data_IF_595284441196
#
_entry.id   IF_595284441196
#
_cell.length_a   1.000
_cell.length_b   1.000
_cell.length_c   1.000
_cell.angle_alpha   90.00
_cell.angle_beta   90.00
_cell.angle_gamma   90.00
#
_symmetry.space_group_name_H-M   'P 1'
#
loop_
_entity.id
_entity.type
_entity.pdbx_description
1 polymer ?
#
# COMPACT_ATOMS: atom_id res chain seq x y z
N UNK A 1 -20.31 51.21 36.56
CA UNK A 1 -18.75 50.10 36.32
C UNK A 1 -19.58 49.15 35.33
N UNK A 2 -18.81 49.24 33.97
CA UNK A 2 -19.18 48.14 33.19
C UNK A 2 -18.64 47.17 33.07
N UNK A 3 -17.92 45.76 32.83
CA UNK A 3 -17.20 45.47 32.86
C UNK A 3 -17.10 44.58 31.65
N UNK A 4 -16.31 45.32 30.40
CA UNK A 4 -15.68 44.91 29.28
C UNK A 4 -15.32 43.27 29.21
N UNK A 5 -15.93 42.13 29.05
CA UNK A 5 -15.62 40.47 28.94
C UNK A 5 -14.71 41.06 27.13
N UNK A 6 -13.70 41.01 27.69
CA UNK A 6 -13.18 40.99 25.89
C UNK A 6 -13.18 38.69 25.54
N UNK A 7 -13.67 38.77 25.00
CA UNK A 7 -13.36 37.12 24.75
C UNK A 7 -12.14 37.41 23.53
N UNK A 8 -11.55 36.65 23.25
CA UNK A 8 -10.45 36.10 22.47
C UNK A 8 -10.79 34.98 22.29
N UNK A 9 -11.25 35.28 20.74
CA UNK A 9 -11.72 34.27 19.97
C UNK A 9 -9.53 34.16 19.11
N UNK A 10 -9.69 32.85 19.77
CA UNK A 10 -8.05 32.45 19.31
C UNK A 10 -8.60 31.68 18.07
N UNK A 11 -8.57 32.29 16.55
CA UNK A 11 -8.63 31.93 15.14
C UNK A 11 -7.53 31.24 15.23
N UNK A 12 -7.55 29.87 15.06
CA UNK A 12 -6.21 28.55 15.07
C UNK A 12 -6.39 28.88 13.18
N UNK A 13 -5.72 29.70 12.74
CA UNK A 13 -5.30 29.77 11.24
C UNK A 13 -4.79 28.41 10.86
N UNK A 14 -6.29 28.07 10.16
CA UNK A 14 -6.21 26.61 9.53
C UNK A 14 -4.90 26.60 8.78
N UNK A 15 -3.04 26.29 8.65
CA UNK A 15 -2.50 26.44 8.06
C UNK A 15 -3.29 25.84 6.09
N UNK A 16 -3.44 26.70 5.21
CA UNK A 16 -3.91 26.03 4.37
C UNK A 16 -2.48 24.89 4.00
N UNK A 17 -3.00 23.87 3.36
CA UNK A 17 -2.02 23.04 2.88
C UNK A 17 -1.94 22.83 1.52
N UNK A 18 -0.59 23.04 1.10
CA UNK A 18 -0.44 23.44 -0.36
C UNK A 18 -0.10 22.19 -0.75
N UNK A 19 -1.14 21.85 -1.65
CA UNK A 19 -0.96 20.52 -2.43
C UNK A 19 -0.32 21.13 -3.73
N UNK A 20 0.70 20.36 -4.15
CA UNK A 20 1.69 20.75 -5.51
C UNK A 20 0.84 19.58 -6.57
N UNK A 21 0.65 20.39 -7.44
CA UNK A 21 0.02 19.88 -8.50
C UNK A 21 0.86 19.32 -9.60
N UNK A 22 0.92 18.47 -10.15
CA UNK A 22 1.46 17.49 -10.70
C UNK A 22 0.76 17.21 -12.20
N UNK A 23 0.78 17.67 -13.50
CA UNK A 23 0.14 17.28 -14.58
C UNK A 23 0.94 16.26 -15.39
N UNK A 24 0.39 15.42 -15.65
CA UNK A 24 0.58 14.22 -16.50
C UNK A 24 0.50 14.39 -18.05
N UNK A 25 1.30 14.54 -18.89
CA UNK A 25 1.07 14.53 -20.30
C UNK A 25 0.43 13.04 -20.63
N UNK A 26 0.09 13.43 -21.86
CA UNK A 26 -0.41 11.93 -22.61
C UNK A 26 1.00 10.75 -22.60
N UNK A 27 0.48 9.60 -22.80
CA UNK A 27 1.45 8.59 -22.57
C UNK A 27 2.06 8.74 -23.98
N UNK A 28 3.46 8.83 -23.74
CA UNK A 28 4.02 8.49 -24.90
C UNK A 28 5.42 7.38 -25.58
N UNK A 29 4.62 6.39 -26.51
CA UNK A 29 5.50 5.87 -27.04
C UNK A 29 4.87 4.06 -26.12
N UNK A 30 5.66 2.94 -26.15
CA UNK A 30 6.18 2.35 -25.14
C UNK A 30 7.37 1.89 -24.29
N UNK A 31 7.22 1.57 -23.05
CA UNK A 31 8.51 1.38 -22.04
C UNK A 31 8.47 0.05 -22.14
N UNK A 32 9.53 -0.29 -22.35
CA UNK A 32 10.07 -1.64 -22.20
C UNK A 32 10.57 -1.56 -21.10
N UNK A 33 10.51 -3.23 -20.06
CA UNK A 33 11.38 -3.02 -19.07
C UNK A 33 12.52 -3.34 -18.76
N UNK A 34 13.63 -3.75 -19.77
CA UNK A 34 15.13 -2.80 -19.88
C UNK A 34 15.55 -1.55 -19.97
N UNK A 35 14.36 -0.75 -20.24
CA UNK A 35 14.25 0.86 -19.87
C UNK A 35 13.95 0.88 -18.13
N UNK A 36 13.87 -0.17 -17.28
CA UNK A 36 13.43 0.33 -15.83
C UNK A 36 14.59 -0.23 -15.51
N UNK A 37 14.77 -1.56 -15.76
CA UNK A 37 16.19 -1.99 -14.87
C UNK A 37 16.62 -3.22 -15.95
N UNK A 38 18.15 -3.29 -15.26
CA UNK A 38 19.06 -3.91 -16.47
C UNK A 38 18.83 -5.81 -16.13
N UNK A 39 18.41 -6.00 -14.63
CA UNK A 39 18.23 -7.15 -14.24
C UNK A 39 17.11 -7.58 -13.41
N UNK A 40 16.38 -8.68 -13.61
CA UNK A 40 15.89 -9.39 -12.45
C UNK A 40 15.86 -10.33 -11.95
N UNK A 41 16.18 -10.70 -10.52
CA UNK A 41 16.37 -11.78 -9.86
C UNK A 41 14.89 -12.67 -9.05
N UNK A 42 14.80 -13.55 -9.70
CA UNK A 42 13.54 -14.58 -9.39
C UNK A 42 14.32 -15.56 -8.60
N UNK A 43 13.51 -15.33 -7.39
CA UNK A 43 13.61 -16.32 -6.20
C UNK A 43 11.98 -17.60 -6.01
N UNK A 44 12.87 -18.70 -6.36
CA UNK A 44 11.44 -19.63 -6.03
C UNK A 44 10.96 -19.77 -5.23
N UNK A 45 10.17 -19.89 -4.93
CA UNK A 45 9.56 -19.84 -3.40
C UNK A 45 9.01 -21.76 -3.52
N UNK A 46 9.39 -22.59 -2.42
CA UNK A 46 9.14 -23.68 -2.24
C UNK A 46 7.43 -23.95 -2.15
N UNK A 47 7.59 -25.37 -3.11
CA UNK A 47 5.69 -25.29 -3.07
C UNK A 47 5.92 -27.06 -2.50
N UNK A 48 4.90 -26.58 -1.29
CA UNK A 48 4.29 -27.88 -0.30
C UNK A 48 2.96 -27.62 -0.22
N UNK A 49 2.35 -28.75 -0.10
CA UNK A 49 0.73 -28.57 0.85
C UNK A 49 0.46 -27.23 1.60
N UNK A 50 1.41 -26.92 2.52
CA UNK A 50 1.32 -25.88 3.72
C UNK A 50 2.04 -24.52 3.48
N UNK A 51 2.43 -24.47 1.97
CA UNK A 51 3.21 -23.37 1.64
C UNK A 51 2.20 -22.78 0.36
N UNK A 52 1.47 -23.46 -0.22
CA UNK A 52 0.81 -22.63 -1.15
C UNK A 52 -0.05 -21.74 -1.00
N UNK A 53 -0.08 -21.04 -1.65
CA UNK A 53 -0.58 -19.71 -1.65
C UNK A 53 -1.30 -19.21 -3.33
N UNK A 54 -2.47 -18.78 -3.25
CA UNK A 54 -3.11 -18.27 -4.56
C UNK A 54 -2.89 -17.36 -5.32
N UNK A 55 -2.62 -16.22 -4.32
CA UNK A 55 -2.07 -14.67 -4.75
C UNK A 55 -1.62 -13.70 -3.88
N UNK A 56 -0.02 -13.43 -4.18
CA UNK A 56 0.09 -12.63 -2.88
C UNK A 56 -0.34 -11.60 -3.07
N UNK A 57 -1.36 -10.59 -1.96
CA UNK A 57 -1.42 -9.27 -2.02
C UNK A 57 -0.66 -8.57 -0.89
N UNK A 58 0.71 -9.01 -0.32
CA UNK A 58 1.20 -8.07 0.49
C UNK A 58 2.57 -8.82 0.86
N UNK A 59 3.57 -8.10 0.43
CA UNK A 59 5.37 -8.57 0.84
C UNK A 59 5.75 -7.80 1.99
N UNK A 60 6.34 -8.13 2.74
CA UNK A 60 7.10 -7.40 3.79
C UNK A 60 8.44 -8.35 3.66
N UNK A 61 9.52 -7.44 3.71
CA UNK A 61 11.02 -8.06 3.66
C UNK A 61 11.14 -7.84 5.06
N UNK A 62 11.68 -8.52 5.88
CA UNK A 62 12.43 -8.21 6.72
C UNK A 62 13.64 -9.64 7.42
N UNK A 63 14.39 -9.35 8.07
CA UNK A 63 15.33 -10.29 8.81
C UNK A 63 15.86 -11.44 7.77
N UNK A 64 16.13 -11.03 6.15
CA UNK A 64 16.59 -12.02 5.63
C UNK A 64 15.16 -13.00 5.42
N UNK A 65 13.99 -12.25 5.58
CA UNK A 65 12.66 -13.09 5.02
C UNK A 65 11.75 -12.71 4.51
N UNK A 66 10.79 -13.42 3.32
CA UNK A 66 9.99 -12.68 3.20
C UNK A 66 8.27 -13.13 4.10
N UNK A 67 7.83 -12.02 4.23
CA UNK A 67 5.95 -12.25 4.83
C UNK A 67 5.13 -12.14 3.34
N UNK A 68 4.37 -13.32 3.15
CA UNK A 68 3.69 -12.68 1.99
C UNK A 68 1.90 -13.33 2.91
N UNK A 69 1.29 -12.56 2.56
CA UNK A 69 0.31 -12.28 3.13
C UNK A 69 -0.94 -12.58 1.64
N UNK A 70 -1.52 -14.13 1.81
CA UNK A 70 -2.33 -14.15 0.86
C UNK A 70 -3.67 -13.92 1.42
N UNK A 71 -4.50 -13.07 0.80
CA UNK A 71 -6.29 -12.76 1.26
C UNK A 71 -7.70 -14.20 0.96
N UNK A 72 -7.12 -14.64 -0.10
CA UNK A 72 -8.14 -14.78 -0.60
C UNK A 72 -8.04 -16.31 -1.02
N UNK A 73 -6.93 -17.07 -0.51
CA UNK A 73 -6.31 -18.53 -1.11
C UNK A 73 -6.22 -19.68 0.50
N UNK A 74 -4.45 -18.64 1.31
CA UNK A 74 -3.94 -19.32 2.24
C UNK A 74 -4.55 -18.70 3.59
N UNK A 75 -5.24 -17.30 3.38
CA UNK A 75 -6.21 -16.43 4.06
C UNK A 75 -5.20 -16.48 5.72
N UNK A 76 -3.77 -15.93 5.66
CA UNK A 76 -2.71 -16.09 6.39
C UNK A 76 -1.66 -15.47 5.97
N UNK A 77 -0.67 -15.45 6.85
CA UNK A 77 1.10 -14.67 6.48
C UNK A 77 1.86 -16.22 6.27
N UNK A 78 2.33 -15.97 4.93
CA UNK A 78 2.96 -17.40 5.38
C UNK A 78 4.86 -16.91 5.28
N UNK A 79 5.71 -17.37 5.67
CA UNK A 79 7.00 -16.84 6.19
C UNK A 79 7.99 -17.93 5.25
N UNK A 80 8.66 -17.28 4.07
CA UNK A 80 10.20 -18.04 3.86
C UNK A 80 11.28 -16.94 4.04
N UNK A 81 12.23 -18.22 4.03
CA UNK A 81 13.56 -17.31 3.93
C UNK A 81 14.02 -17.03 2.61
N UNK A 82 15.07 -15.89 2.72
CA UNK A 82 15.57 -15.08 1.79
C UNK A 82 16.19 -16.21 0.33
N UNK A 83 16.31 -17.48 0.04
CA UNK A 83 16.28 -18.38 -0.21
C UNK A 83 15.26 -19.08 -1.44
N UNK A 84 14.67 -18.87 -0.49
CA UNK A 84 13.24 -19.05 -0.93
C UNK A 84 12.05 -20.51 -0.51
N UNK A 85 13.34 -20.97 0.68
CA UNK A 85 12.95 -22.12 1.70
C UNK A 85 11.39 -22.10 2.41
N UNK A 86 10.51 -22.78 2.48
CA UNK A 86 9.48 -22.47 3.38
C UNK A 86 9.83 -22.43 5.41
N UNK A 87 9.72 -21.15 5.93
CA UNK A 87 9.68 -21.56 7.22
C UNK A 87 8.34 -21.88 8.21
N UNK A 88 7.34 -21.45 8.38
CA UNK A 88 6.27 -21.53 8.60
C UNK A 88 4.86 -20.09 8.60
N UNK A 89 3.62 -20.41 8.67
CA UNK A 89 2.58 -19.25 8.55
C UNK A 89 2.77 -19.00 9.44
N UNK A 90 1.75 -17.88 9.76
CA UNK A 90 1.42 -16.91 10.67
C UNK A 90 -0.10 -16.65 10.59
N UNK A 91 -0.75 -16.56 11.90
CA UNK A 91 -2.20 -16.54 11.97
C UNK A 91 -2.94 -17.64 11.08
N UNK A 92 -4.23 -17.93 12.12
CA UNK A 92 -5.33 -19.09 11.41
C UNK A 92 -6.59 -18.09 11.25
N UNK A 93 -7.72 -18.51 10.72
CA UNK A 93 -8.77 -18.27 10.32
C UNK A 93 -9.42 -18.65 11.00
N UNK A 94 -10.32 -18.38 11.90
CA UNK A 94 -11.74 -19.05 12.44
C UNK A 94 -12.22 -18.35 13.99
N UNK A 95 -12.26 -19.07 15.12
CA UNK A 95 -13.38 -18.08 16.18
C UNK A 95 -12.75 -18.55 17.25
N UNK A 96 -11.44 -19.39 16.94
CA UNK A 96 -11.16 -19.61 18.64
C UNK A 96 -9.93 -18.16 18.92
N UNK A 97 -9.36 -18.99 20.07
CA UNK A 97 -8.61 -17.71 20.93
C UNK A 97 -7.30 -17.48 19.83
N UNK A 98 -6.70 -16.15 19.57
CA UNK A 98 -6.22 -15.90 18.50
C UNK A 98 -6.21 -16.25 16.79
N UNK A 99 -7.76 -16.94 16.84
CA UNK A 99 -8.04 -16.83 15.38
C UNK A 99 -8.73 -15.67 15.14
N UNK A 100 -8.63 -14.99 13.37
CA UNK A 100 -9.45 -13.77 12.94
C UNK A 100 -10.27 -14.50 12.36
N UNK A 101 -11.33 -13.73 11.54
CA UNK A 101 -12.34 -13.60 10.59
C UNK A 101 -12.14 -13.37 9.23
N UNK A 102 -11.57 -12.49 9.29
CA UNK A 102 -10.71 -12.32 7.81
C UNK A 102 -9.32 -11.96 8.48
N UNK A 103 -8.68 -11.56 7.25
CA UNK A 103 -7.29 -10.84 6.82
C UNK A 103 -7.49 -10.07 6.33
N UNK A 104 -6.95 -8.58 6.59
CA UNK A 104 -7.06 -7.56 5.56
C UNK A 104 -6.03 -6.85 5.44
N UNK A 105 -4.98 -6.65 6.50
CA UNK A 105 -4.10 -6.15 6.38
C UNK A 105 -2.84 -6.76 7.24
N UNK A 106 -1.78 -6.31 7.08
CA UNK A 106 -0.54 -6.68 8.17
C UNK A 106 0.49 -5.39 8.32
N UNK A 107 1.27 -5.76 9.65
CA UNK A 107 2.66 -4.81 9.45
C UNK A 107 3.29 -5.60 10.46
N UNK A 108 4.56 -5.14 10.25
CA UNK A 108 5.81 -5.95 11.21
C UNK A 108 5.79 -4.52 12.19
N UNK A 109 5.90 -4.88 13.41
CA UNK A 109 6.60 -3.93 14.23
C UNK A 109 8.08 -4.56 14.58
N UNK A 110 8.40 -4.13 14.06
CA UNK A 110 10.37 -4.31 14.16
C UNK A 110 11.14 -4.24 15.72
N UNK A 111 10.67 -2.97 16.06
CA UNK A 111 10.68 -2.86 17.46
C UNK A 111 10.72 -3.93 18.52
N UNK A 112 9.13 -4.42 18.37
CA UNK A 112 8.80 -5.32 19.22
C UNK A 112 8.87 -6.79 18.97
N UNK A 113 9.18 -7.15 17.70
CA UNK A 113 9.47 -8.43 16.80
C UNK A 113 8.14 -8.85 16.84
N UNK A 114 7.03 -8.33 15.99
CA UNK A 114 6.12 -8.64 16.42
C UNK A 114 4.92 -8.51 14.78
N UNK A 115 3.91 -9.45 14.71
CA UNK A 115 3.47 -9.24 13.07
C UNK A 115 1.72 -9.10 14.25
N UNK A 116 1.37 -7.67 13.22
CA UNK A 116 0.36 -7.39 13.52
C UNK A 116 -0.81 -7.34 12.76
N UNK A 117 -1.97 -8.35 12.53
CA UNK A 117 -2.43 -8.66 11.99
C UNK A 117 -3.88 -7.75 11.90
N UNK A 118 -4.51 -7.10 10.97
CA UNK A 118 -5.64 -6.46 10.56
C UNK A 118 -6.58 -7.15 10.17
N UNK A 119 -8.03 -7.15 10.81
CA UNK A 119 -8.90 -8.11 10.62
C UNK A 119 -10.20 -7.30 10.55
N UNK A 120 -11.30 -7.32 10.16
CA UNK A 120 -12.55 -6.53 9.85
C UNK A 120 -13.41 -7.06 11.48
N UNK A 121 -14.00 -6.07 11.80
CA UNK A 121 -14.42 -4.68 10.86
C UNK A 121 -13.11 -3.55 11.78
N UNK A 122 -12.24 -4.24 12.75
CA UNK A 122 -11.19 -3.01 12.80
C UNK A 122 -10.30 -3.41 14.28
N UNK A 123 -10.20 -5.00 14.45
CA UNK A 123 -10.11 -5.69 15.48
C UNK A 123 -7.91 -6.02 14.58
N UNK A 124 -7.22 -5.59 15.54
CA UNK A 124 -5.52 -6.06 15.18
C UNK A 124 -5.26 -7.67 16.37
N UNK A 125 -4.79 -8.66 15.51
CA UNK A 125 -4.36 -9.40 16.57
C UNK A 125 -3.01 -9.80 16.06
N UNK A 126 -2.12 -9.99 17.42
CA UNK A 126 -0.67 -9.31 17.47
C UNK A 126 -0.21 -11.28 17.50
N UNK A 127 0.56 -11.46 17.12
CA UNK A 127 1.27 -12.63 16.97
C UNK A 127 3.04 -11.93 17.47
N UNK A 128 4.12 -13.20 17.80
CA UNK A 128 5.59 -13.16 17.64
C UNK A 128 5.78 -13.53 16.03
N UNK A 129 7.29 -13.46 15.99
CA UNK A 129 7.52 -13.35 14.27
C UNK A 129 7.62 -15.46 14.14
N UNK A 130 7.29 -15.97 15.50
CA UNK A 130 7.19 -17.26 15.05
C UNK A 130 5.99 -18.00 15.03
N UNK A 131 4.65 -16.91 15.02
CA UNK A 131 3.41 -17.39 14.67
C UNK A 131 2.73 -17.92 16.15
N UNK A 132 3.60 -17.16 17.24
CA UNK A 132 2.73 -17.74 18.39
C UNK A 132 1.64 -16.49 18.82
N UNK A 133 0.36 -16.70 18.90
CA UNK A 133 -0.56 -15.83 19.09
C UNK A 133 -0.30 -14.84 20.99
N UNK A 134 -0.22 -13.28 20.96
CA UNK A 134 -0.11 -12.90 22.12
C UNK A 134 -1.34 -12.56 22.25
N UNK A 135 -1.78 -11.50 22.03
CA UNK A 135 -2.99 -10.75 22.49
C UNK A 135 -3.89 -9.95 20.87
N UNK A 136 -4.88 -9.71 21.27
CA UNK A 136 -5.96 -9.00 20.16
C UNK A 136 -6.61 -7.76 20.92
N UNK A 137 -6.51 -6.76 20.08
CA UNK A 137 -7.28 -5.11 19.85
C UNK A 137 -8.41 -4.48 19.33
N UNK A 138 -9.32 -4.37 19.78
CA UNK A 138 -10.20 -3.00 19.10
C UNK A 138 -9.84 -2.09 18.71
N UNK A 139 -9.29 -1.76 17.69
CA UNK A 139 -9.35 -0.16 17.06
C UNK A 139 -10.13 0.68 17.00
N UNK A 140 -11.77 0.80 17.79
CA UNK A 140 -12.81 1.29 17.68
C UNK A 140 -13.49 1.00 16.50
N UNK A 141 -14.42 2.30 16.00
CA UNK A 141 -15.69 2.08 15.15
C UNK A 141 -15.21 2.18 14.02
N UNK A 142 -14.22 3.06 13.83
CA UNK A 142 -13.80 3.04 11.94
C UNK A 142 -13.93 2.20 11.20
N UNK A 143 -14.39 1.80 10.02
CA UNK A 143 -13.51 0.77 9.25
C UNK A 143 -12.37 1.18 9.15
N UNK A 144 -11.15 0.24 9.46
CA UNK A 144 -9.79 0.01 8.98
C UNK A 144 -9.58 -1.03 8.02
N UNK A 145 -8.87 -0.56 7.09
CA UNK A 145 -8.42 -1.07 5.89
C UNK A 145 -7.10 -1.85 5.90
N UNK A 146 -5.89 -0.69 6.06
CA UNK A 146 -4.92 -0.82 5.75
C UNK A 146 -4.56 -0.43 7.40
N UNK A 147 -2.72 -1.11 8.06
CA UNK A 147 -1.87 -0.72 8.83
C UNK A 147 -0.54 -0.53 8.64
N UNK A 148 0.20 -0.02 8.61
CA UNK A 148 1.56 0.38 8.86
C UNK A 148 2.07 0.35 10.32
N UNK A 149 3.19 0.07 10.74
CA UNK A 149 3.90 0.24 12.06
C UNK A 149 4.97 1.59 11.81
N UNK A 150 4.75 2.36 12.81
CA UNK A 150 6.70 3.36 12.83
C UNK A 150 6.98 3.45 14.04
N UNK A 151 8.36 3.91 14.16
CA UNK A 151 8.40 3.57 15.61
C UNK A 151 7.98 4.21 16.62
N UNK A 152 7.07 4.74 16.75
CA UNK A 152 6.45 5.30 17.90
C UNK A 152 4.39 4.51 17.95
N UNK A 153 4.41 4.18 16.86
CA UNK A 153 3.32 3.21 17.00
C UNK A 153 2.45 2.78 15.71
N UNK A 154 1.20 2.91 15.40
CA UNK A 154 0.63 2.38 14.35
C UNK A 154 -0.18 3.75 13.44
N UNK A 155 -0.17 3.70 11.96
CA UNK A 155 -0.67 4.18 11.01
C UNK A 155 -1.69 3.67 10.84
N UNK A 156 -3.20 3.73 10.84
CA UNK A 156 -4.52 2.71 9.69
C UNK A 156 -5.17 4.21 9.04
N UNK A 157 -5.58 3.74 7.80
CA UNK A 157 -6.27 3.83 6.78
C UNK A 157 -7.64 2.91 7.13
N UNK A 158 -8.53 3.91 6.51
CA UNK A 158 -10.20 3.80 6.02
C UNK A 158 -10.16 3.60 4.92
N UNK A 159 -9.70 3.99 3.59
CA UNK A 159 -9.89 4.01 2.11
C UNK A 159 -10.88 4.82 2.02
N UNK A 160 -11.25 5.85 2.81
CA UNK A 160 -12.72 6.83 2.37
C UNK A 160 -13.86 5.67 3.09
N UNK A 161 -13.75 5.00 3.44
CA UNK A 161 -15.12 3.91 4.08
C UNK A 161 -15.16 4.09 5.40
N UNK A 162 -16.09 5.01 5.74
CA UNK A 162 -16.61 5.70 7.12
C UNK A 162 -17.82 5.63 7.23
N UNK A 163 -18.15 5.10 8.35
CA UNK A 163 -19.89 4.12 8.81
C UNK A 163 -19.94 5.29 10.27
N UNK A 164 -19.63 6.52 10.35
CA UNK A 164 -19.94 6.99 11.39
C UNK A 164 -20.57 8.43 11.06
N UNK A 165 -22.15 8.36 11.04
CA UNK A 165 -23.35 9.28 11.15
C UNK A 165 -22.52 10.04 11.94
N UNK A 166 -22.48 11.53 11.90
CA UNK A 166 -22.28 12.44 12.37
C UNK A 166 -20.95 12.52 13.26
N UNK A 167 -19.98 11.93 12.97
CA UNK A 167 -18.60 12.17 13.12
C UNK A 167 -17.81 12.53 11.89
N UNK A 168 -16.49 13.57 12.18
CA UNK A 168 -15.83 13.81 11.15
C UNK A 168 -15.14 12.30 11.03
N UNK A 169 -15.37 12.54 9.44
CA UNK A 169 -14.63 11.01 9.18
C UNK A 169 -13.03 11.60 8.16
N UNK A 170 -12.48 10.42 8.65
CA UNK A 170 -10.86 10.85 8.33
C UNK A 170 -10.32 9.77 7.66
N UNK A 171 -9.56 10.07 6.77
CA UNK A 171 -7.99 8.73 5.81
C UNK A 171 -7.32 8.36 6.66
N UNK A 172 -6.72 9.16 7.54
CA UNK A 172 -5.29 8.39 8.79
C UNK A 172 -6.08 8.65 9.88
N UNK A 173 -5.75 7.35 10.56
CA UNK A 173 -5.78 7.54 12.32
C UNK A 173 -4.13 6.95 12.68
N UNK A 174 -3.63 7.65 13.77
CA UNK A 174 -2.43 7.16 14.27
C UNK A 174 -2.71 6.84 15.82
N UNK A 175 -2.52 5.75 16.12
CA UNK A 175 -2.46 5.26 17.22
C UNK A 175 -1.09 5.01 17.89
N UNK A 176 -0.55 4.68 19.48
CA UNK A 176 0.56 4.51 19.93
C UNK A 176 0.50 2.65 19.85
N UNK A 177 1.80 2.89 20.71
CA UNK A 177 2.37 0.99 20.57
C UNK A 177 1.02 0.41 21.63
N UNK A 178 0.07 1.06 22.12
CA UNK A 178 -0.74 0.08 23.22
C UNK A 178 -2.21 0.15 22.15
N UNK A 179 -2.00 0.10 20.56
CA UNK A 179 -3.27 0.86 19.87
C UNK A 179 -4.34 1.90 20.71
N UNK A 180 -3.80 2.89 21.52
CA UNK A 180 -4.69 4.45 21.71
C UNK A 180 -4.24 5.05 20.48
N UNK A 181 -5.83 5.46 20.50
CA UNK A 181 -5.56 6.26 19.26
C UNK A 181 -5.49 7.93 19.96
N UNK A 182 -4.55 8.63 19.05
CA UNK A 182 -3.46 9.89 19.07
C UNK A 182 -4.25 10.78 18.81
N UNK A 183 -4.34 10.41 17.31
CA UNK A 183 -4.30 11.38 16.29
C UNK A 183 -5.43 10.96 14.71
N UNK A 184 -5.90 11.65 14.31
CA UNK A 184 -6.50 11.83 12.91
C UNK A 184 -6.20 12.68 12.03
N UNK A 185 -6.26 12.45 10.98
CA UNK A 185 -5.36 13.51 10.03
C UNK A 185 -6.04 13.02 8.15
N UNK A 186 -5.76 14.12 7.16
CA UNK A 186 -6.89 13.75 6.14
C UNK A 186 -8.26 13.46 5.96
N UNK A 187 -9.20 14.74 6.42
CA UNK A 187 -10.68 14.53 6.62
C UNK A 187 -11.39 14.24 5.38
N UNK A 188 -12.20 12.91 5.47
CA UNK A 188 -12.78 12.65 4.20
C UNK A 188 -13.71 13.59 3.48
N UNK A 189 -13.73 13.86 2.06
CA UNK A 189 -14.92 14.48 2.05
C UNK A 189 -16.05 14.27 1.59
N UNK A 190 -17.37 14.46 2.01
CA UNK A 190 -18.75 14.30 2.04
C UNK A 190 -19.28 13.60 0.89
N UNK A 191 -18.71 13.77 -0.16
CA UNK A 191 -18.80 13.27 -1.73
C UNK A 191 -18.37 11.53 -1.75
N UNK A 192 -17.23 11.88 -1.38
CA UNK A 192 -16.21 10.30 -1.02
C UNK A 192 -16.78 9.14 0.07
N UNK A 193 -17.33 9.61 1.28
CA UNK A 193 -17.94 8.95 2.20
C UNK A 193 -18.58 7.20 1.63
N UNK A 194 -19.29 7.37 0.70
CA UNK A 194 -20.02 6.20 0.33
C UNK A 194 -19.46 5.46 -0.78
N UNK A 195 -18.39 5.75 -1.14
CA UNK A 195 -17.80 4.71 -2.32
C UNK A 195 -17.13 3.76 -1.58
N UNK A 196 -17.12 2.93 -2.08
CA UNK A 196 -16.70 1.28 -1.71
C UNK A 196 -15.10 1.39 -2.51
N UNK A 197 -13.92 1.14 -1.53
CA UNK A 197 -12.63 0.91 -2.07
C UNK A 197 -13.09 -0.03 -3.09
N UNK A 198 -12.55 0.82 -4.35
CA UNK A 198 -12.36 -0.14 -5.94
C UNK A 198 -10.78 -0.33 -6.26
N UNK A 199 -10.03 0.43 -5.60
CA UNK A 199 -8.88 0.96 -5.48
C UNK A 199 -7.82 0.87 -4.31
N UNK A 200 -6.86 0.03 -4.36
CA UNK A 200 -6.00 -0.12 -3.46
C UNK A 200 -5.43 1.35 -2.87
N UNK A 201 -5.44 1.79 -2.04
CA UNK A 201 -4.52 2.81 -1.55
C UNK A 201 -3.38 2.41 -0.90
N UNK A 202 -2.39 2.36 -1.33
CA UNK A 202 -1.14 1.79 -0.52
C UNK A 202 -0.75 3.14 0.98
N UNK A 203 -0.60 2.06 2.03
CA UNK A 203 0.21 3.36 3.02
C UNK A 203 0.96 1.93 3.48
N UNK A 204 2.14 3.02 4.00
CA UNK A 204 3.53 2.16 4.25
C UNK A 204 4.64 3.01 5.01
N UNK A 205 5.54 2.66 5.67
CA UNK A 205 6.42 3.69 6.31
C UNK A 205 7.87 2.84 5.35
N UNK A 206 8.41 4.50 5.01
CA UNK A 206 10.13 4.62 4.45
C UNK A 206 10.71 4.71 6.01
N UNK A 207 12.21 4.93 5.74
CA UNK A 207 12.88 5.25 6.87
C UNK A 207 12.68 6.91 7.33
N UNK A 208 11.73 7.44 7.04
CA UNK A 208 11.79 8.45 7.09
C UNK A 208 10.43 9.19 7.33
N UNK A 209 9.54 8.72 6.29
CA UNK A 209 8.06 9.16 6.03
C UNK A 209 7.53 7.83 6.04
N UNK A 210 5.93 8.48 6.82
CA UNK A 210 4.66 7.59 6.39
C UNK A 210 4.48 7.94 4.97
N UNK A 211 3.73 6.85 3.97
CA UNK A 211 3.24 7.31 2.71
C UNK A 211 1.97 6.61 2.19
N UNK A 212 1.30 7.60 2.40
CA UNK A 212 -0.42 7.28 2.14
C UNK A 212 -0.35 8.16 0.51
N UNK A 213 -0.87 6.90 -0.33
CA UNK A 213 -1.00 7.24 -1.67
C UNK A 213 -2.83 6.88 -1.99
N UNK A 214 -3.19 7.98 -2.00
CA UNK A 214 -4.83 8.34 -2.00
C UNK A 214 -5.02 7.96 -3.82
N UNK A 215 -5.29 6.55 -4.34
CA UNK A 215 -5.16 6.01 -5.69
C UNK A 215 -6.62 6.92 -5.87
N UNK A 216 -7.62 6.99 -4.95
CA UNK A 216 -9.15 7.26 -5.54
C UNK A 216 -8.94 9.01 -5.50
N UNK A 217 -8.52 9.47 -5.05
CA UNK A 217 -7.96 11.26 -5.55
C UNK A 217 -6.75 11.38 -6.27
N UNK A 218 -5.87 10.53 -6.64
CA UNK A 218 -4.90 10.76 -7.52
C UNK A 218 -3.66 11.88 -6.33
N UNK A 219 -3.86 11.44 -5.14
CA UNK A 219 -2.93 12.41 -4.14
C UNK A 219 -2.12 11.49 -3.42
N UNK A 220 -0.86 11.53 -3.30
CA UNK A 220 0.14 11.39 -2.51
C UNK A 220 0.30 12.11 -1.36
N UNK A 221 0.12 11.73 -0.23
CA UNK A 221 0.68 12.40 0.99
C UNK A 221 1.80 11.93 2.24
N UNK A 222 2.70 12.54 2.17
CA UNK A 222 3.96 11.98 2.60
C UNK A 222 4.14 12.89 4.32
N UNK A 223 3.96 11.95 4.99
CA UNK A 223 4.39 12.34 6.45
C UNK A 223 5.49 12.59 7.27
N UNK A 224 6.31 13.59 7.38
CA UNK A 224 7.92 13.25 7.74
C UNK A 224 7.65 12.84 9.04
N UNK A 225 8.34 11.97 9.77
CA UNK A 225 8.72 11.45 11.12
C UNK A 225 9.91 12.80 11.73
N UNK A 226 9.78 13.22 12.67
CA UNK A 226 11.13 14.33 13.14
C UNK A 226 12.13 13.54 13.27
N UNK A 227 13.51 14.00 13.74
CA UNK A 227 14.69 13.34 14.18
C UNK A 227 14.41 12.06 15.15
N UNK A 228 13.56 11.95 15.96
CA UNK A 228 13.12 11.07 16.62
C UNK A 228 12.50 9.96 16.23
N UNK A 229 11.88 10.05 14.93
CA UNK A 229 10.94 9.31 14.32
C UNK A 229 9.65 9.31 14.89
N UNK A 230 9.37 10.25 15.58
CA UNK A 230 8.22 10.78 16.21
C UNK A 230 6.74 11.36 15.02
N UNK A 231 5.64 11.49 15.02
CA UNK A 231 4.90 11.86 14.03
C UNK A 231 4.66 13.72 14.30
N UNK A 232 5.17 13.53 13.34
CA UNK A 232 4.52 15.61 13.24
C UNK A 232 3.72 16.00 12.28
N UNK A 233 2.59 16.37 12.80
CA UNK A 233 1.49 16.51 11.58
C UNK A 233 1.26 18.21 11.08
N UNK A 234 2.53 18.78 11.32
CA UNK A 234 3.07 19.68 10.24
C UNK A 234 4.43 19.68 9.46
N UNK A 235 4.50 17.87 9.08
CA UNK A 235 5.54 17.51 8.02
C UNK A 235 4.65 17.20 7.24
N UNK A 236 3.55 17.54 6.71
CA UNK A 236 2.91 16.98 6.07
C UNK A 236 2.83 17.42 4.76
N UNK A 237 2.86 16.88 3.54
CA UNK A 237 3.88 17.17 1.95
C UNK A 237 2.52 16.41 1.32
N UNK A 238 1.79 17.34 0.15
CA UNK A 238 0.69 16.32 -0.37
C UNK A 238 1.20 16.83 -1.76
N UNK A 239 1.21 15.72 -2.61
CA UNK A 239 0.82 16.16 -4.13
C UNK A 239 -0.49 15.69 -4.60
N UNK A 240 -0.98 16.44 -5.57
CA UNK A 240 -1.98 15.86 -6.46
C UNK A 240 -1.75 15.36 -8.38
N UNK A 241 -1.93 14.35 -8.61
CA UNK A 241 -1.45 14.36 -10.29
C UNK A 241 -2.63 14.18 -10.75
N UNK A 242 -2.85 15.23 -11.73
CA UNK A 242 -3.67 15.48 -12.85
C UNK A 242 -3.67 14.69 -13.63
N UNK A 243 -4.40 13.66 -14.22
CA UNK A 243 -4.63 12.47 -15.87
C UNK A 243 -5.71 12.80 -16.07
N UNK A 244 -5.61 13.43 -17.21
CA UNK A 244 -6.97 13.68 -18.01
C UNK A 244 -7.64 12.78 -18.22
N UNK A 245 -8.77 12.58 -19.13
CA UNK A 245 -9.82 13.31 -18.01
C UNK A 245 -9.99 12.20 -17.04
N UNK A 246 -10.16 13.05 -15.77
CA UNK A 246 -10.31 13.21 -14.44
C UNK A 246 -12.00 12.44 -13.81
N UNK A 247 -12.14 11.80 -13.06
CA UNK A 247 -13.54 11.24 -12.30
C UNK A 247 -13.82 12.39 -12.34
N UNK A 248 -15.27 12.69 -12.49
CA UNK A 248 -16.37 13.61 -12.38
C UNK A 248 -16.69 13.59 -10.50
N UNK A 249 -17.09 14.78 -10.02
CA UNK A 249 -17.64 14.63 -8.75
C UNK A 249 -19.25 13.51 -8.88
N UNK A 250 -19.81 13.79 -9.94
CA UNK A 250 -20.72 13.34 -10.26
C UNK A 250 -20.91 10.95 -10.05
N UNK A 251 -19.70 10.66 -11.05
CA UNK A 251 -18.87 9.78 -10.55
C UNK A 251 -19.04 9.16 -9.34
N UNK A 252 -18.49 9.88 -8.42
CA UNK A 252 -18.39 9.84 -6.53
C UNK A 252 -19.30 9.58 -6.15
N UNK A 253 -20.07 9.95 -6.77
CA UNK A 253 -21.70 9.97 -6.52
C UNK A 253 -22.73 8.50 -5.71
N UNK A 254 -21.99 7.70 -7.17
CA UNK A 254 -22.65 6.74 -7.61
C UNK A 254 -21.63 5.68 -7.93
N UNK A 255 -21.02 4.21 -7.21
CA UNK A 255 -20.52 3.49 -7.14
C UNK A 255 -20.57 2.93 -8.85
N UNK A 256 -21.82 2.38 -9.11
CA UNK A 256 -22.16 1.83 -10.42
C UNK A 256 -22.00 2.53 -11.79
N UNK A 257 -22.12 3.69 -11.85
CA UNK A 257 -22.04 4.87 -12.30
C UNK A 257 -20.20 5.15 -12.65
N UNK A 258 -19.22 4.65 -11.96
CA UNK A 258 -18.06 4.80 -11.62
C UNK A 258 -17.56 3.38 -12.44
N UNK A 259 -18.23 2.39 -12.52
CA UNK A 259 -18.09 1.07 -13.26
C UNK A 259 -18.66 1.09 -14.72
N UNK A 260 -19.34 1.75 -15.06
CA UNK A 260 -20.11 1.78 -16.14
C UNK A 260 -19.26 2.47 -17.27
N UNK A 261 -18.82 3.69 -16.50
CA UNK A 261 -18.02 4.91 -16.95
C UNK A 261 -16.48 4.78 -16.86
N UNK A 262 -15.83 3.81 -16.26
CA UNK A 262 -14.81 3.65 -15.88
C UNK A 262 -13.49 3.95 -17.22
N UNK A 263 -14.18 3.69 -18.49
CA UNK A 263 -13.72 4.06 -19.51
C UNK A 263 -13.82 5.48 -20.38
N UNK A 264 -14.33 5.97 -19.60
CA UNK A 264 -14.42 7.75 -19.91
C UNK A 264 -13.51 8.41 -19.04
N UNK A 265 -13.09 7.81 -17.93
CA UNK A 265 -11.66 9.02 -17.50
C UNK A 265 -10.10 7.95 -16.76
N UNK A 266 -9.53 8.39 -16.19
CA UNK A 266 -8.22 8.35 -15.83
C UNK A 266 -7.99 8.03 -14.32
N UNK A 267 -7.80 7.09 -13.62
CA UNK A 267 -7.91 6.66 -12.37
C UNK A 267 -6.25 5.94 -12.10
N UNK A 268 -5.73 6.03 -11.00
CA UNK A 268 -4.93 5.01 -10.23
C UNK A 268 -5.16 3.81 -9.88
N UNK A 269 -4.54 3.10 -10.23
CA UNK A 269 -4.69 1.31 -10.16
C UNK A 269 -3.98 1.01 -8.73
N UNK A 270 -2.65 1.24 -9.19
CA UNK A 270 -1.61 1.12 -8.28
C UNK A 270 -1.26 1.65 -8.01
N UNK A 271 0.08 2.10 -7.10
CA UNK A 271 0.70 3.26 -7.18
C UNK A 271 2.08 2.95 -5.72
N UNK A 272 3.02 3.18 -5.88
CA UNK A 272 4.28 3.03 -4.88
C UNK A 272 5.48 4.45 -5.08
N UNK A 273 6.13 4.98 -3.61
CA UNK A 273 6.51 6.07 -4.07
C UNK A 273 8.26 5.29 -3.27
N UNK A 274 8.99 5.92 -3.89
CA UNK A 274 10.32 5.68 -3.09
C UNK A 274 11.40 6.75 -3.62
N UNK A 275 12.35 6.67 -2.71
CA UNK A 275 13.30 7.37 -3.79
C UNK A 275 12.70 9.40 -4.48
N UNK A 276 11.65 9.95 -3.96
CA UNK A 276 11.19 11.64 -4.88
C UNK A 276 10.35 11.13 -6.07
N UNK A 277 10.53 9.36 -6.54
CA UNK A 277 9.60 8.97 -7.73
C UNK A 277 8.44 8.40 -7.60
N UNK A 278 7.40 9.00 -7.91
CA UNK A 278 5.92 7.80 -7.69
C UNK A 278 6.09 6.68 -8.79
N UNK A 279 5.25 5.67 -8.88
CA UNK A 279 5.53 4.71 -10.22
C UNK A 279 4.44 3.97 -9.71
N UNK A 280 3.35 4.06 -11.01
CA UNK A 280 2.17 4.38 -10.90
C UNK A 280 1.56 3.10 -11.97
N UNK A 281 0.21 2.33 -12.03
CA UNK A 281 -0.81 1.64 -12.97
C UNK A 281 -1.85 2.59 -12.91
N UNK A 282 -1.93 3.46 -14.37
CA UNK A 282 -2.93 4.16 -14.52
C UNK A 282 -3.77 3.29 -15.13
N UNK A 283 -5.21 3.59 -15.57
CA UNK A 283 -6.56 3.31 -16.20
C UNK A 283 -6.36 4.49 -16.82
N UNK A 284 -6.16 4.42 -17.92
CA UNK A 284 -6.43 5.89 -19.02
C UNK A 284 -7.45 5.21 -19.96
N UNK A 285 -8.47 5.67 -20.01
CA UNK A 285 -9.75 5.43 -21.09
C UNK A 285 -9.70 3.87 -21.23
N UNK A 286 -9.71 3.17 -20.45
CA UNK A 286 -9.74 1.46 -20.80
C UNK A 286 -8.26 0.67 -21.00
N UNK A 287 -7.61 1.62 -21.41
CA UNK A 287 -6.20 0.83 -21.52
C UNK A 287 -5.25 1.33 -20.47
N UNK A 288 -4.30 0.47 -20.08
CA UNK A 288 -3.35 1.27 -19.17
C UNK A 288 -2.70 1.08 -19.38
N UNK A 289 -1.47 2.37 -18.51
CA UNK A 289 -0.45 3.02 -18.65
C UNK A 289 0.42 2.98 -17.55
N UNK A 290 1.84 3.02 -17.48
CA UNK A 290 2.75 3.05 -16.44
C UNK A 290 3.34 4.72 -16.56
N UNK A 291 3.34 4.86 -15.06
CA UNK A 291 4.16 6.58 -14.62
C UNK A 291 5.04 6.15 -14.09
N UNK A 292 6.00 6.96 -14.21
CA UNK A 292 7.60 7.31 -13.46
C UNK A 292 7.30 8.96 -13.60
N UNK A 293 7.14 9.69 -12.13
CA UNK A 293 7.31 11.08 -11.76
C UNK A 293 8.41 11.02 -10.70
N UNK A 294 9.24 11.89 -11.04
CA UNK A 294 9.58 13.10 -10.01
C UNK A 294 8.46 13.75 -8.89
N UNK A 295 8.39 13.24 -7.75
CA UNK A 295 7.67 14.56 -6.76
C UNK A 295 7.50 16.04 -6.84
N UNK A 296 9.03 16.40 -7.31
CA UNK A 296 10.00 18.02 -7.09
C UNK A 296 9.70 18.52 -8.41
N UNK A 297 10.02 17.77 -9.64
CA UNK A 297 9.89 18.43 -10.75
C UNK A 297 8.64 18.14 -11.81
N UNK A 298 7.74 16.85 -11.54
CA UNK A 298 6.91 16.75 -12.07
C UNK A 298 7.68 15.86 -13.05
N UNK A 299 8.93 15.69 -13.14
CA UNK A 299 9.55 15.18 -14.91
C UNK A 299 9.30 13.62 -14.65
N UNK A 300 9.38 13.22 -15.76
CA UNK A 300 9.30 11.42 -15.70
C UNK A 300 8.82 10.91 -17.15
N UNK A 301 8.46 9.78 -17.06
CA UNK A 301 7.47 8.75 -17.39
C UNK A 301 6.43 8.30 -17.59
N UNK A 302 5.84 8.56 -18.91
CA UNK A 302 4.73 8.01 -18.80
C UNK A 302 4.05 7.26 -20.37
N UNK A 303 3.79 6.09 -20.10
CA UNK A 303 3.79 5.03 -21.54
C UNK A 303 2.98 4.00 -21.21
N UNK A 304 2.27 4.00 -22.32
CA UNK A 304 1.95 2.46 -22.42
C UNK A 304 2.20 1.45 -22.12
N UNK A 305 1.19 0.43 -21.09
CA UNK A 305 1.30 -0.68 -20.46
C UNK A 305 2.19 -1.93 -21.43
N UNK A 306 2.95 -2.46 -21.05
CA UNK A 306 3.51 -3.65 -21.89
C UNK A 306 3.20 -4.93 -20.73
N UNK A 307 2.97 -5.75 -20.95
CA UNK A 307 2.80 -7.01 -20.16
C UNK A 307 3.67 -7.39 -19.37
N UNK A 308 4.56 -6.78 -19.18
CA UNK A 308 6.13 -7.17 -18.46
C UNK A 308 6.57 -5.89 -17.48
N UNK A 309 5.67 -5.07 -17.07
CA UNK A 309 6.10 -4.53 -15.85
C UNK A 309 5.65 -5.42 -14.02
N UNK A 310 6.72 -5.17 -13.62
CA UNK A 310 6.62 -5.82 -12.61
C UNK A 310 6.11 -5.05 -11.61
N UNK A 311 4.94 -5.45 -10.41
CA UNK A 311 4.02 -4.50 -9.61
C UNK A 311 5.05 -4.31 -8.68
N UNK A 312 5.46 -2.98 -8.30
CA UNK A 312 6.10 -2.64 -7.07
C UNK A 312 5.42 -3.06 -5.64
N UNK A 313 5.84 -4.34 -5.21
CA UNK A 313 4.79 -4.19 -3.64
C UNK A 313 5.70 -3.77 -2.69
N UNK A 314 7.00 -3.88 -2.49
CA UNK A 314 7.98 -3.24 -1.78
C UNK A 314 9.28 -2.82 -2.34
N UNK A 315 10.05 -2.00 -1.43
CA UNK A 315 11.27 -1.71 -1.41
C UNK A 315 12.01 -1.87 -0.02
N UNK A 316 13.54 -2.47 0.09
CA UNK A 316 13.98 -2.48 0.65
C UNK A 316 15.35 -2.60 0.40
N UNK A 317 16.80 -1.91 1.05
CA UNK A 317 18.39 -1.74 0.70
C UNK A 317 18.34 -1.40 -0.36
N UNK A 318 17.79 -0.79 -1.16
CA UNK A 318 18.17 -0.23 -2.40
C UNK A 318 17.34 -1.45 -3.63
N UNK A 319 16.83 -2.25 -3.41
CA UNK A 319 16.01 -2.98 -4.32
C UNK A 319 14.48 -2.85 -4.28
N UNK A 320 14.12 -3.01 -5.02
CA UNK A 320 11.98 -2.92 -5.28
C UNK A 320 11.92 -4.60 -5.34
N UNK A 321 10.96 -4.61 -4.67
CA UNK A 321 10.35 -6.42 -4.71
C UNK A 321 8.70 -6.50 -5.62
N UNK A 322 8.66 -7.75 -6.72
CA UNK A 322 7.64 -8.01 -6.78
C UNK A 322 7.21 -9.18 -6.68
N UNK A 323 6.43 -10.06 -7.70
CA UNK A 323 6.03 -11.45 -7.90
C UNK A 323 6.14 -11.67 -9.42
N UNK A 324 6.45 -12.95 -9.72
CA UNK A 324 6.04 -13.35 -11.09
C UNK A 324 6.17 -14.74 -11.27
N UNK A 325 4.55 -14.92 -11.79
CA UNK A 325 3.77 -16.31 -11.39
C UNK A 325 4.89 -17.21 -12.76
N UNK A 326 5.08 -18.56 -12.35
CA UNK A 326 5.48 -19.58 -13.14
C UNK A 326 5.34 -19.37 -14.65
N UNK A 327 3.84 -19.44 -14.62
CA UNK A 327 3.68 -18.92 -16.36
C UNK A 327 3.75 -17.93 -16.96
N UNK A 328 3.80 -17.20 -16.06
CA UNK A 328 4.50 -16.21 -17.03
C UNK A 328 5.64 -15.78 -16.99
N UNK A 329 6.51 -16.94 -16.24
CA UNK A 329 8.28 -17.08 -17.11
C UNK A 329 8.09 -18.22 -17.92
N UNK A 330 7.38 -19.06 -18.33
CA UNK A 330 7.42 -20.02 -19.11
C UNK A 330 6.94 -19.30 -20.58
N UNK A 331 5.78 -18.33 -20.35
CA UNK A 331 5.67 -17.61 -21.68
C UNK A 331 6.70 -16.94 -21.58
N UNK A 332 6.90 -15.85 -21.14
CA UNK A 332 8.16 -14.97 -21.52
C UNK A 332 9.37 -15.63 -21.35
N UNK A 333 10.45 -15.69 -22.04
CA UNK A 333 11.44 -16.10 -22.48
C UNK A 333 12.23 -14.92 -22.14
N UNK A 334 12.03 -13.55 -21.68
CA UNK A 334 12.68 -12.08 -21.55
C UNK A 334 13.97 -12.42 -20.34
N UNK A 335 15.38 -12.23 -20.94
CA UNK A 335 16.88 -12.59 -21.01
C UNK A 335 16.74 -11.34 -19.55
N UNK A 336 16.10 -10.71 -19.02
CA UNK A 336 16.30 -10.24 -17.91
C UNK A 336 16.16 -10.70 -16.86
N UNK A 337 15.78 -12.05 -17.00
CA UNK A 337 14.93 -12.61 -15.88
C UNK A 337 15.79 -13.58 -15.78
N UNK A 338 16.49 -13.68 -14.07
CA UNK A 338 17.76 -14.67 -13.74
C UNK A 338 16.87 -15.62 -12.49
N UNK A 339 16.81 -16.77 -12.60
CA UNK A 339 16.35 -17.45 -11.85
C UNK A 339 17.45 -18.03 -10.79
N UNK A 340 17.32 -17.20 -9.76
CA UNK A 340 18.75 -17.36 -8.52
C UNK A 340 18.81 -19.02 -8.47
N UNK A 341 18.31 -20.02 -8.44
CA UNK A 341 18.44 -21.80 -8.16
C UNK A 341 18.36 -21.77 -9.73
N UNK A 342 19.49 -22.37 -10.12
CA UNK A 342 19.54 -22.98 -11.70
C UNK A 342 19.18 -24.28 -12.01
N UNK A 343 18.82 -25.04 -10.85
CA UNK A 343 18.31 -26.31 -11.00
C UNK A 343 16.65 -26.92 -11.12
N UNK A 344 16.30 -24.89 -10.45
CA UNK A 344 14.68 -24.65 -10.64
C UNK A 344 14.21 -24.74 -12.26
N UNK A 345 13.08 -25.67 -12.61
CA UNK A 345 12.53 -25.49 -13.73
C UNK A 345 10.87 -25.14 -13.29
N UNK A 346 10.07 -23.72 -13.53
CA UNK A 346 9.01 -23.33 -13.16
C UNK A 346 7.69 -24.47 -13.84
N UNK A 347 6.78 -24.41 -13.21
CA UNK A 347 5.61 -25.65 -13.58
C UNK A 347 4.67 -25.03 -13.21
N UNK A 348 3.34 -25.46 -13.91
CA UNK A 348 2.37 -25.09 -13.54
C UNK A 348 1.72 -25.72 -12.34
N UNK A 349 1.36 -24.36 -11.56
CA UNK A 349 1.27 -25.00 -10.03
C UNK A 349 1.69 -25.08 -9.01
N UNK A 350 2.98 -24.46 -9.20
CA UNK A 350 4.47 -23.55 -8.57
C UNK A 350 3.31 -22.62 -7.92
N UNK A 351 4.29 -22.27 -5.93
CA UNK A 351 4.28 -20.89 -6.02
C UNK A 351 4.86 -19.67 -6.60
N UNK A 352 4.17 -18.77 -6.62
CA UNK A 352 5.06 -18.11 -7.66
C UNK A 352 6.50 -17.69 -7.46
N UNK A 353 7.40 -16.63 -7.77
CA UNK A 353 8.89 -16.24 -7.83
C UNK A 353 8.45 -14.83 -6.88
N UNK A 354 9.59 -14.61 -5.95
CA UNK A 354 10.08 -13.36 -5.38
C UNK A 354 10.40 -12.76 -6.60
N UNK A 355 10.69 -11.60 -7.36
CA UNK A 355 11.55 -10.88 -8.29
C UNK A 355 12.15 -9.92 -7.04
N UNK A 356 12.85 -9.66 -7.46
CA UNK A 356 14.15 -8.32 -7.00
C UNK A 356 15.11 -8.00 -7.86
N UNK A 357 14.92 -6.62 -7.96
CA UNK A 357 15.63 -5.51 -9.18
C UNK A 357 16.06 -4.21 -8.79
N UNK A 358 16.78 -3.94 -9.03
CA UNK A 358 16.98 -2.18 -8.94
C UNK A 358 16.82 -1.45 -10.07
N UNK A 359 15.91 -0.64 -10.37
CA UNK A 359 15.56 0.76 -10.74
C UNK A 359 16.51 1.48 -11.52
N UNK A 360 16.74 1.93 -13.30
CA UNK A 360 17.55 2.57 -13.46
C UNK A 360 17.13 3.95 -13.42
N UNK A 361 17.77 4.91 -13.17
CA UNK A 361 17.74 6.07 -13.22
C UNK A 361 17.64 7.17 -14.40
#
# INVERSE_FOLDING_TARGET
>A
MVVSCIGFYSCEKKSEQIIKEIDIKEPAGRMMLSDLCDSIWCIPLETKSQSLFKKPDKLIVYDQRFYIMDKSGAEKILVFNEDGSYCHSIGTKGNGQGEYITIEDFTLDEEKEQVVILSYPSKVYIYDLNGNFIHAKELGKSLIWNICSYKDGYVCSTNHQTYTEGEEAYLLFFYDKNFSLQNKMLPVLPVHITMPPFVSCPLYTTDNEIVYFDNFTSQLHLISLNQNAEFDSNLLYSCHFTCEPEVSEEVYKDVMSFFDRQNEFSFFIESYYANDTVYAFIAKQGKLAFLMADIHTGQGRFSWYNKYYPEILTSKDGYFYSFVSPTQLMEDKNVLFHIINDEYEPQIGDNFLVTRFILNH
#
